data_IF_216344735928
#
_entry.id   IF_216344735928
#
_cell.length_a   1.000
_cell.length_b   1.000
_cell.length_c   1.000
_cell.angle_alpha   90.00
_cell.angle_beta   90.00
_cell.angle_gamma   90.00
#
_symmetry.space_group_name_H-M   'P 1'
#
loop_
_entity.id
_entity.type
_entity.pdbx_description
1 polymer ?
#
# COMPACT_ATOMS: atom_id res chain seq x y z
N UNK A 1 4.63 6.03 6.77
CA UNK A 1 4.33 4.94 5.57
C UNK A 1 3.85 5.59 4.31
N UNK A 2 4.07 5.65 3.12
CA UNK A 2 2.86 5.75 1.62
C UNK A 2 2.51 4.69 1.69
N UNK A 3 1.68 4.43 1.45
CA UNK A 3 1.08 2.98 0.86
C UNK A 3 0.34 2.88 -0.65
N UNK A 4 0.88 2.14 -1.37
CA UNK A 4 0.58 2.20 -3.06
C UNK A 4 0.21 0.54 -3.18
N UNK A 5 0.13 0.53 -3.92
CA UNK A 5 -0.19 -1.05 -4.34
C UNK A 5 -0.13 -1.35 -5.93
N UNK A 6 0.39 -2.68 -6.32
CA UNK A 6 0.76 -3.07 -7.01
C UNK A 6 -0.16 -2.73 -8.74
N UNK A 7 -0.75 -2.98 -8.67
CA UNK A 7 -2.03 -2.11 -9.54
C UNK A 7 -3.08 -1.40 -9.30
N UNK A 8 -3.80 -0.78 -10.19
CA UNK A 8 -4.88 0.46 -10.14
C UNK A 8 -5.91 -0.15 -9.51
N UNK A 9 -6.25 -1.43 -9.88
CA UNK A 9 -7.42 -1.97 -9.49
C UNK A 9 -7.02 -2.87 -7.60
N UNK A 10 -6.16 -3.09 -7.44
CA UNK A 10 -5.58 -3.18 -6.16
C UNK A 10 -5.99 -1.92 -5.18
N UNK A 11 -5.73 -0.71 -5.72
CA UNK A 11 -5.84 0.47 -5.10
C UNK A 11 -6.86 1.00 -4.62
N UNK A 12 -7.61 0.01 -5.77
CA UNK A 12 -8.99 0.72 -5.60
C UNK A 12 -9.98 -0.61 -4.97
N UNK A 13 -9.24 -1.50 -4.65
CA UNK A 13 -10.45 -2.28 -3.40
C UNK A 13 -9.62 -2.33 -2.04
N UNK A 14 -8.40 -1.73 -2.48
CA UNK A 14 -8.07 -1.76 -0.49
C UNK A 14 -8.43 -0.19 -0.66
N UNK A 15 -8.93 0.62 -1.31
CA UNK A 15 -9.14 2.11 -0.60
C UNK A 15 -11.01 1.68 -0.51
N UNK A 16 -11.64 1.21 -0.96
CA UNK A 16 -12.94 0.54 -0.96
C UNK A 16 -13.51 -0.26 0.05
N UNK A 17 -12.68 -1.18 0.71
CA UNK A 17 -12.83 -2.00 1.46
C UNK A 17 -12.76 -0.98 3.19
N UNK A 18 -11.50 -0.16 3.50
CA UNK A 18 -11.03 0.39 4.06
C UNK A 18 -11.77 1.75 4.40
N UNK A 19 -12.10 2.47 3.79
CA UNK A 19 -12.76 3.64 3.67
C UNK A 19 -14.31 3.34 4.10
N UNK A 20 -15.05 4.28 5.38
CA UNK A 20 -16.28 3.92 5.71
C UNK A 20 -17.01 4.74 4.68
N UNK A 21 -18.28 4.26 4.39
CA UNK A 21 -19.21 4.52 3.10
C UNK A 21 -19.64 6.28 3.40
N UNK A 22 -19.75 6.62 4.56
CA UNK A 22 -20.26 7.96 4.65
C UNK A 22 -19.05 8.90 4.76
N UNK A 23 -17.74 8.73 4.33
CA UNK A 23 -16.33 9.18 4.27
C UNK A 23 -15.66 9.24 2.89
N UNK A 24 -16.72 8.48 2.01
CA UNK A 24 -15.98 8.68 0.39
C UNK A 24 -15.98 10.11 0.28
N UNK A 25 -14.68 10.36 -0.34
CA UNK A 25 -14.48 11.73 -0.44
C UNK A 25 -14.78 11.75 -2.18
N UNK A 26 -15.73 12.85 -3.07
CA UNK A 26 -16.03 13.19 -4.46
C UNK A 26 -14.60 13.26 -4.90
N UNK A 27 -13.68 14.09 -4.84
CA UNK A 27 -12.50 14.51 -4.64
C UNK A 27 -11.40 13.60 -5.10
N UNK A 28 -11.43 12.33 -5.29
CA UNK A 28 -10.21 11.05 -4.92
C UNK A 28 -9.69 11.11 -6.57
N UNK A 29 -8.06 10.73 -6.33
CA UNK A 29 -7.25 10.64 -7.69
C UNK A 29 -6.96 9.29 -7.63
N UNK A 30 -6.49 8.65 -8.48
CA UNK A 30 -5.58 7.65 -9.11
C UNK A 30 -3.99 8.84 -9.18
N UNK A 31 -2.85 8.56 -8.21
CA UNK A 31 -1.20 8.81 -8.89
C UNK A 31 -0.70 7.90 -8.37
N UNK A 32 -0.21 7.87 -9.84
CA UNK A 32 1.23 6.99 -10.28
C UNK A 32 2.18 7.55 -9.79
N UNK A 33 3.25 6.21 -9.26
CA UNK A 33 4.51 6.96 -8.78
C UNK A 33 5.32 5.51 -9.29
N UNK A 34 6.63 6.59 -10.05
CA UNK A 34 7.93 6.19 -10.26
C UNK A 34 8.60 5.93 -9.24
N UNK A 35 9.36 4.74 -9.24
CA UNK A 35 10.31 4.22 -8.29
C UNK A 35 11.96 4.23 -9.08
N UNK A 36 13.38 4.13 -9.11
CA UNK A 36 14.48 3.77 -9.16
C UNK A 36 14.23 2.22 -9.44
N UNK A 37 14.65 1.86 -11.37
CA UNK A 37 15.05 0.26 -11.06
C UNK A 37 15.97 -0.19 -9.90
N UNK A 38 17.02 0.49 -9.41
CA UNK A 38 18.19 0.26 -8.41
C UNK A 38 17.42 0.13 -7.29
N UNK A 39 15.97 0.42 -6.96
CA UNK A 39 15.67 0.73 -5.26
C UNK A 39 15.36 -0.38 -4.72
N UNK A 40 16.28 -0.91 -3.36
CA UNK A 40 15.98 -2.02 -3.20
C UNK A 40 14.69 -2.27 -2.57
N UNK A 41 14.23 -3.32 -2.58
CA UNK A 41 12.62 -3.82 -2.48
C UNK A 41 12.82 -4.93 -1.48
N UNK A 42 12.50 -4.69 -0.53
CA UNK A 42 12.28 -5.89 0.80
C UNK A 42 10.94 -6.41 0.96
N UNK A 43 10.72 -8.10 0.28
CA UNK A 43 9.25 -8.63 0.48
C UNK A 43 8.99 -9.75 1.73
N UNK A 44 7.76 -9.23 2.07
CA UNK A 44 7.12 -10.11 2.78
C UNK A 44 6.68 -11.62 2.33
N UNK A 45 7.38 -12.66 2.56
CA UNK A 45 6.16 -13.97 1.74
C UNK A 45 5.07 -13.95 2.22
N UNK A 46 4.26 -14.30 1.79
CA UNK A 46 2.94 -14.78 2.44
C UNK A 46 2.86 -16.38 3.45
N UNK A 47 3.70 -16.82 3.45
CA UNK A 47 4.33 -18.12 4.55
C UNK A 47 4.26 -17.46 6.00
N UNK A 48 5.08 -16.14 5.75
CA UNK A 48 5.94 -15.68 7.56
C UNK A 48 4.85 -15.00 7.88
N UNK A 49 3.29 -14.51 7.20
CA UNK A 49 2.34 -14.27 8.49
C UNK A 49 1.55 -15.03 8.98
N UNK A 50 1.30 -14.61 10.25
CA UNK A 50 0.26 -15.39 10.92
C UNK A 50 -0.92 -16.07 10.25
N UNK A 51 -1.56 -16.88 10.97
CA UNK A 51 -2.56 -17.10 9.77
C UNK A 51 -3.81 -16.42 10.28
N UNK A 52 -4.11 -15.74 11.38
CA UNK A 52 -5.21 -14.63 11.41
C UNK A 52 -4.46 -13.23 10.55
N UNK A 53 -3.57 -12.77 10.37
CA UNK A 53 -2.93 -12.02 9.57
C UNK A 53 -4.01 -10.96 8.56
N UNK A 54 -4.56 -11.61 8.49
CA UNK A 54 -6.20 -10.75 8.00
C UNK A 54 -7.30 -10.67 8.82
N UNK A 55 -7.13 -11.22 9.68
CA UNK A 55 -8.34 -10.58 10.50
C UNK A 55 -8.37 -9.22 11.15
N UNK A 56 -9.09 -8.17 11.25
CA UNK A 56 -9.53 -7.07 11.49
C UNK A 56 -9.34 -7.63 13.28
N UNK A 57 -8.91 -6.62 14.22
CA UNK A 57 -8.18 -5.64 13.85
C UNK A 57 -6.72 -5.88 13.72
N UNK A 58 -5.46 -5.02 12.85
CA UNK A 58 -4.31 -5.30 12.48
C UNK A 58 -3.50 -5.86 13.62
N UNK A 59 -2.96 -6.84 13.45
CA UNK A 59 -1.97 -7.36 14.32
C UNK A 59 -1.28 -6.44 14.78
N UNK A 60 -0.78 -6.13 16.41
CA UNK A 60 0.06 -5.43 17.44
C UNK A 60 1.69 -5.50 16.14
N UNK A 61 2.08 -7.16 16.00
CA UNK A 61 3.22 -7.24 15.66
C UNK A 61 3.83 -7.28 14.55
N UNK A 62 2.61 -6.96 13.32
CA UNK A 62 2.52 -6.55 12.02
C UNK A 62 2.78 -4.87 11.98
N UNK A 63 2.31 -4.38 13.12
CA UNK A 63 2.37 -2.89 13.34
C UNK A 63 3.97 -2.15 13.51
N UNK A 64 4.56 -2.83 14.21
CA UNK A 64 5.82 -3.08 15.01
C UNK A 64 6.76 -3.98 14.39
N UNK A 65 6.57 -4.51 13.19
CA UNK A 65 7.16 -4.81 11.76
C UNK A 65 7.48 -3.58 11.31
N UNK A 66 6.26 -3.20 10.44
CA UNK A 66 6.71 -2.13 9.79
C UNK A 66 7.05 -0.89 10.28
N UNK A 67 7.07 -0.31 11.56
CA UNK A 67 7.72 0.17 12.47
C UNK A 67 8.97 0.07 12.39
N UNK A 68 9.55 -0.41 12.67
CA UNK A 68 11.49 -1.65 13.02
C UNK A 68 11.58 -0.77 11.10
N UNK A 69 11.00 -1.49 10.38
CA UNK A 69 11.14 -1.29 8.76
C UNK A 69 11.76 0.00 8.54
N UNK A 70 10.87 1.05 8.74
CA UNK A 70 11.09 2.30 8.82
C UNK A 70 12.36 3.03 9.66
N UNK A 71 12.33 2.57 10.92
CA UNK A 71 13.00 3.10 11.46
C UNK A 71 14.25 2.59 11.14
N UNK A 72 14.93 1.59 11.21
CA UNK A 72 15.99 0.87 10.91
C UNK A 72 16.63 1.24 8.83
N UNK A 73 15.71 1.90 8.28
CA UNK A 73 15.76 2.39 7.11
C UNK A 73 16.18 1.12 5.61
N UNK A 74 15.62 -0.09 6.19
CA UNK A 74 16.21 -1.03 5.67
C UNK A 74 15.95 -1.53 4.33
N UNK A 75 14.33 -0.57 3.77
CA UNK A 75 14.67 -0.67 2.23
C UNK A 75 13.98 0.70 1.94
N UNK A 76 13.73 1.32 0.21
CA UNK A 76 13.25 2.37 0.39
C UNK A 76 11.34 1.47 -0.09
N UNK A 77 11.12 0.02 -0.55
CA UNK A 77 10.32 0.01 -0.75
C UNK A 77 10.13 -1.43 0.13
N UNK A 78 8.87 -1.48 1.15
CA UNK A 78 8.41 -3.16 1.36
C UNK A 78 7.22 -4.04 0.38
N UNK A 79 7.44 -4.68 -0.15
CA UNK A 79 6.39 -5.01 -0.61
C UNK A 79 5.75 -6.34 0.39
N UNK A 80 4.69 -6.38 0.33
CA UNK A 80 3.83 -7.02 1.23
C UNK A 80 2.44 -7.34 0.71
N UNK A 81 2.21 -8.75 1.09
CA UNK A 81 0.51 -9.85 0.53
C UNK A 81 -0.60 -7.80 0.81
N UNK A 82 -1.06 -8.30 0.13
CA UNK A 82 -2.86 -7.56 0.00
C UNK A 82 -3.52 -8.46 1.27
N UNK A 83 -3.66 -7.74 2.03
CA UNK A 83 -5.27 -8.55 3.03
C UNK A 83 -6.68 -8.79 2.23
N UNK A 84 -7.19 -7.61 1.51
CA UNK A 84 -7.84 -7.77 0.60
C UNK A 84 -7.71 -8.55 -0.68
N UNK A 85 -6.78 -8.99 -1.07
CA UNK A 85 -6.25 -9.69 -2.62
C UNK A 85 -5.06 -10.64 -1.96
N UNK A 86 -4.90 -11.47 -1.37
CA UNK A 86 -3.44 -12.35 -0.95
C UNK A 86 -3.01 -12.56 -1.63
N UNK A 87 -2.69 -12.99 -3.01
CA UNK A 87 -1.94 -13.42 -4.06
C UNK A 87 -0.71 -11.85 -4.85
N UNK A 88 -1.79 -10.57 -4.70
CA UNK A 88 -1.45 -9.38 -5.03
C UNK A 88 -0.85 -8.81 -3.97
N UNK A 89 0.19 -8.03 -4.15
CA UNK A 89 0.69 -6.44 -3.49
C UNK A 89 0.64 -5.36 -3.15
N UNK A 90 0.82 -4.91 -1.99
CA UNK A 90 0.72 -3.62 -1.78
C UNK A 90 2.45 -3.25 -1.85
N UNK A 91 3.26 -2.15 -2.02
CA UNK A 91 3.99 -1.74 -1.88
C UNK A 91 3.96 -0.19 -0.71
N UNK A 92 4.92 -0.75 0.19
CA UNK A 92 5.05 0.07 0.94
C UNK A 92 6.11 1.45 0.49
N UNK A 93 5.90 2.41 0.75
CA UNK A 93 7.37 2.98 0.79
C UNK A 93 7.87 3.90 1.80
N UNK A 94 9.25 4.04 2.19
CA UNK A 94 9.94 4.68 3.20
C UNK A 94 9.93 6.09 3.26
N UNK A 95 9.37 7.02 3.37
CA UNK A 95 9.70 8.43 3.24
C UNK A 95 10.59 8.83 3.98
N UNK A 96 11.41 8.38 4.97
CA UNK A 96 13.01 8.44 5.60
C UNK A 96 14.06 8.14 4.84
N UNK A 97 13.84 7.29 3.48
CA UNK A 97 14.90 6.26 3.51
C UNK A 97 15.40 7.12 2.26
N UNK A 98 16.87 7.61 1.83
CA UNK A 98 17.45 8.58 1.39
C UNK A 98 16.54 8.14 -0.04
N UNK A 99 16.39 7.38 -0.90
CA UNK A 99 16.58 7.05 -2.08
C UNK A 99 14.78 7.95 -2.60
N UNK A 100 14.25 7.84 -1.63
CA UNK A 100 13.30 8.56 -1.66
C UNK A 100 13.18 9.62 -2.52
N UNK A 101 14.10 10.52 -2.50
CA UNK A 101 14.06 11.63 -2.86
C UNK A 101 14.13 11.76 -4.65
N UNK A 102 14.52 10.10 -4.97
CA UNK A 102 14.31 9.76 -6.13
C UNK A 102 13.37 9.44 -7.06
N UNK A 103 12.36 9.31 -5.64
CA UNK A 103 10.52 8.73 -6.34
C UNK A 103 10.20 10.13 -7.13
N UNK A 104 9.26 10.01 -8.39
CA UNK A 104 8.35 11.18 -8.75
C UNK A 104 6.85 10.36 -8.86
N UNK A 105 6.41 11.67 -8.81
CA UNK A 105 4.62 11.14 -9.19
C UNK A 105 5.07 11.46 -11.04
N UNK A 106 4.34 10.68 -11.83
CA UNK A 106 4.42 10.67 -13.48
C UNK A 106 2.90 11.05 -13.36
N UNK A 107 2.00 10.33 -12.99
CA UNK A 107 0.23 10.97 -13.77
C UNK A 107 -0.49 10.79 -12.14
N UNK A 108 -1.20 11.66 -12.17
CA UNK A 108 -2.77 12.31 -11.22
C UNK A 108 -3.86 12.15 -11.90
N UNK A 109 -4.65 10.86 -12.01
CA UNK A 109 -5.62 10.84 -12.84
C UNK A 109 -7.15 11.18 -11.99
N UNK A 110 -7.86 11.88 -11.93
CA UNK A 110 -8.98 11.88 -11.36
C UNK A 110 -10.05 10.77 -11.14
N UNK A 111 -10.45 10.16 -10.46
CA UNK A 111 -11.12 9.18 -10.30
C UNK A 111 -12.80 8.98 -10.27
N UNK A 112 -13.33 8.92 -11.02
CA UNK A 112 -15.14 9.18 -10.67
C UNK A 112 -15.41 7.71 -10.56
N UNK A 113 -15.83 7.51 -9.43
CA UNK A 113 -16.48 6.51 -8.62
C UNK A 113 -18.28 5.79 -9.98
N UNK A 114 -18.03 4.67 -10.11
CA UNK A 114 -18.49 3.98 -10.90
C UNK A 114 -19.76 3.58 -9.75
N UNK A 115 -21.25 4.09 -10.43
CA UNK A 115 -22.61 4.25 -10.20
C UNK A 115 -22.77 3.33 -9.75
N UNK A 116 -22.25 1.99 -10.49
CA UNK A 116 -22.93 0.36 -9.90
C UNK A 116 -22.06 -0.24 -8.89
N UNK A 117 -21.18 0.47 -8.34
CA UNK A 117 -20.24 -0.19 -7.37
C UNK A 117 -21.08 0.14 -6.12
N UNK A 118 -21.48 -0.78 -5.20
CA UNK A 118 -22.46 -1.21 -4.29
C UNK A 118 -21.92 -1.20 -2.99
N UNK A 119 -22.19 -0.68 -2.20
CA UNK A 119 -21.30 -0.47 -0.53
C UNK A 119 -22.57 -1.55 0.24
#
# INVERSE_FOLDING_TARGET
MLYTSENRALALAEYWVHVHPSNLPTDVCVVEIEVPDTARIMSIPLSSLPENWRVGPPLTSLRQAGDQWVLNKQSLILKAPSAVMPLESNYILNPVHQDMARVSIISITDYVWDRRMKR
#
